data_IF_725891730586
#
_entry.id   IF_725891730586
#
_cell.length_a   1.000
_cell.length_b   1.000
_cell.length_c   1.000
_cell.angle_alpha   90.00
_cell.angle_beta   90.00
_cell.angle_gamma   90.00
#
_symmetry.space_group_name_H-M   'P 1'
#
loop_
_entity.id
_entity.type
_entity.pdbx_description
1 polymer ?
#
# COMPACT_ATOMS: atom_id res chain seq x y z
N UNK A 1 -20.11 3.25 -25.88
CA UNK A 1 -20.09 3.58 -24.46
C UNK A 1 -18.42 3.99 -23.76
N UNK A 2 -18.85 4.96 -23.78
CA UNK A 2 -17.24 6.02 -23.98
C UNK A 2 -15.58 5.51 -23.52
N UNK A 3 -14.84 6.07 -23.76
CA UNK A 3 -13.68 5.23 -23.82
C UNK A 3 -13.33 5.93 -22.87
N UNK A 4 -13.12 5.21 -21.81
CA UNK A 4 -12.94 5.45 -19.93
C UNK A 4 -11.42 6.46 -19.80
N UNK A 5 -10.12 6.51 -21.20
CA UNK A 5 -9.24 7.38 -21.51
C UNK A 5 -9.95 9.13 -21.55
N UNK A 6 -11.24 9.00 -22.52
CA UNK A 6 -11.62 10.11 -22.95
C UNK A 6 -12.45 11.05 -21.83
N UNK A 7 -12.88 9.81 -20.88
CA UNK A 7 -13.54 10.64 -19.44
C UNK A 7 -12.29 11.31 -18.39
N UNK A 8 -11.19 10.67 -18.03
CA UNK A 8 -10.53 10.70 -17.57
C UNK A 8 -9.69 12.49 -18.11
N UNK A 9 -9.39 12.38 -19.19
CA UNK A 9 -8.93 13.51 -20.00
C UNK A 9 -9.26 14.84 -19.93
N UNK A 10 -11.01 14.21 -20.11
CA UNK A 10 -12.23 15.39 -19.76
C UNK A 10 -12.13 15.64 -18.51
N UNK A 11 -11.89 15.39 -17.89
CA UNK A 11 -12.02 15.98 -16.06
C UNK A 11 -10.41 16.52 -15.74
N UNK A 12 -9.31 15.91 -16.73
CA UNK A 12 -8.11 16.72 -16.08
C UNK A 12 -8.41 18.11 -16.94
N UNK A 13 -8.63 18.16 -18.38
CA UNK A 13 -8.72 19.45 -18.67
C UNK A 13 -9.89 20.32 -18.55
N UNK A 14 -10.76 20.02 -17.72
CA UNK A 14 -11.92 20.77 -16.89
C UNK A 14 -11.09 21.18 -15.83
N UNK A 15 -10.64 20.89 -14.89
CA UNK A 15 -10.03 21.32 -13.75
C UNK A 15 -8.56 22.30 -14.33
N UNK A 16 -7.66 21.94 -14.86
CA UNK A 16 -7.04 22.85 -15.32
C UNK A 16 -7.42 23.96 -16.50
N UNK A 17 -9.02 24.16 -16.78
CA UNK A 17 -9.54 25.37 -17.06
C UNK A 17 -10.25 26.31 -16.18
N UNK A 18 -10.62 25.44 -15.00
CA UNK A 18 -10.95 25.70 -13.47
C UNK A 18 -9.72 26.76 -12.99
N UNK A 19 -8.49 26.75 -13.53
CA UNK A 19 -7.33 27.05 -12.94
C UNK A 19 -6.66 26.53 -11.74
N UNK A 20 -7.27 25.20 -11.60
CA UNK A 20 -6.77 23.86 -10.89
C UNK A 20 -5.31 23.58 -11.38
N UNK A 21 -3.71 24.10 -10.97
CA UNK A 21 -2.77 23.59 -11.89
C UNK A 21 -2.16 22.07 -11.37
N UNK A 22 -2.07 22.17 -10.06
CA UNK A 22 -1.73 21.17 -8.53
C UNK A 22 -2.31 20.82 -7.94
N UNK A 23 -2.18 19.20 -7.72
CA UNK A 23 -2.06 18.66 -6.68
C UNK A 23 -1.27 18.30 -5.59
N UNK A 24 -1.43 19.63 -4.79
CA UNK A 24 -0.43 19.60 -3.56
C UNK A 24 -0.10 18.54 -2.38
N UNK A 25 0.84 17.94 -1.77
CA UNK A 25 1.32 17.51 -0.69
C UNK A 25 2.19 18.93 0.51
N UNK A 26 1.55 19.57 0.75
CA UNK A 26 1.54 21.01 1.52
C UNK A 26 2.99 21.07 2.24
N UNK A 27 4.28 20.17 2.06
CA UNK A 27 5.35 20.13 2.57
C UNK A 27 6.27 19.70 2.35
N UNK A 28 6.42 19.68 0.98
CA UNK A 28 7.77 19.35 -0.47
C UNK A 28 7.91 20.70 -1.46
N UNK A 29 8.68 21.26 -1.40
CA UNK A 29 8.75 22.08 -2.52
C UNK A 29 8.95 20.88 -4.11
N UNK A 30 9.10 21.64 -4.85
CA UNK A 30 9.62 21.02 -6.48
C UNK A 30 10.83 20.68 -6.33
N UNK A 31 12.04 21.59 -5.75
CA UNK A 31 13.05 21.38 -5.24
C UNK A 31 13.11 20.09 -4.60
N UNK A 32 12.74 20.44 -2.90
CA UNK A 32 12.95 18.73 -2.06
C UNK A 32 12.13 17.59 -2.70
N UNK A 33 11.52 17.34 -4.14
CA UNK A 33 11.01 16.55 -4.57
C UNK A 33 11.73 15.83 -5.60
N UNK A 34 12.83 16.83 -6.30
CA UNK A 34 13.79 16.60 -7.02
C UNK A 34 15.30 16.10 -6.12
N UNK A 35 15.30 16.86 -5.23
CA UNK A 35 16.69 16.45 -4.08
C UNK A 35 16.16 14.90 -3.61
N UNK A 36 15.25 14.99 -3.03
CA UNK A 36 14.41 13.75 -2.97
C UNK A 36 15.31 12.34 -4.07
N UNK A 37 14.55 12.86 -5.26
CA UNK A 37 14.65 11.99 -6.49
C UNK A 37 16.67 12.03 -6.70
N UNK A 38 17.18 13.06 -6.19
CA UNK A 38 18.45 12.94 -6.92
C UNK A 38 19.68 12.54 -5.91
N UNK A 39 19.73 12.24 -4.38
CA UNK A 39 20.40 11.81 -3.65
C UNK A 39 20.60 10.08 -4.14
N UNK A 40 22.04 9.91 -4.23
CA UNK A 40 22.21 8.15 -4.50
C UNK A 40 21.82 7.28 -3.14
N UNK A 41 21.30 6.08 -3.61
CA UNK A 41 20.55 5.17 -2.65
C UNK A 41 21.86 4.50 -1.09
N UNK A 42 23.17 4.86 -1.71
CA UNK A 42 24.29 4.76 -1.03
C UNK A 42 23.98 5.77 0.43
N UNK A 43 23.62 6.56 -0.02
CA UNK A 43 24.13 8.10 1.11
C UNK A 43 22.96 7.99 1.88
N UNK A 44 21.52 7.40 1.77
CA UNK A 44 19.97 7.66 2.32
C UNK A 44 20.27 5.86 3.33
N UNK A 45 20.83 5.16 3.16
CA UNK A 45 21.17 3.95 3.71
C UNK A 45 21.20 3.94 5.12
N UNK A 46 21.96 5.10 5.69
CA UNK A 46 23.09 5.30 6.82
C UNK A 46 22.48 6.11 8.14
N UNK A 47 20.45 6.45 7.73
CA UNK A 47 20.19 7.67 8.27
C UNK A 47 18.82 6.90 9.07
N UNK A 48 18.56 5.77 8.58
CA UNK A 48 17.27 5.42 8.82
C UNK A 48 16.81 5.03 10.34
N UNK A 49 16.36 5.57 11.05
CA UNK A 49 16.44 5.11 12.56
C UNK A 49 15.49 3.89 12.20
N UNK A 50 15.95 2.45 13.33
CA UNK A 50 15.49 1.33 13.62
C UNK A 50 14.41 1.64 14.91
N UNK A 51 13.20 1.70 14.44
CA UNK A 51 12.51 1.88 15.36
C UNK A 51 11.16 0.19 16.14
N UNK A 52 11.93 -0.13 16.77
CA UNK A 52 11.56 -1.63 17.38
C UNK A 52 10.06 -1.45 18.18
N UNK A 53 8.90 -2.19 17.85
CA UNK A 53 7.65 -2.44 18.91
C UNK A 53 7.92 -3.69 19.29
N UNK A 54 8.17 -3.60 20.72
CA UNK A 54 8.29 -5.51 20.94
C UNK A 54 6.49 -6.05 20.58
N UNK A 55 7.00 -7.45 20.18
CA UNK A 55 5.91 -8.48 19.72
C UNK A 55 6.44 -9.46 19.06
N UNK A 56 6.75 -10.37 19.79
CA UNK A 56 7.69 -11.74 19.08
C UNK A 56 7.24 -12.39 17.78
N UNK A 57 8.46 -12.74 17.00
CA UNK A 57 7.89 -13.79 15.65
C UNK A 57 8.16 -12.99 14.69
N UNK A 58 6.96 -12.23 14.24
CA UNK A 58 6.97 -11.99 12.34
C UNK A 58 8.11 -10.51 12.46
N UNK A 59 8.37 -9.97 13.39
CA UNK A 59 10.10 -9.14 13.47
C UNK A 59 10.95 -10.02 13.02
N UNK A 60 10.78 -11.02 13.27
CA UNK A 60 12.43 -11.14 13.06
C UNK A 60 12.19 -12.09 11.89
N UNK A 61 11.65 -12.17 11.64
CA UNK A 61 11.06 -13.30 9.87
C UNK A 61 12.02 -12.17 8.41
N UNK A 62 13.60 -12.93 8.48
CA UNK A 62 14.13 -12.87 7.70
C UNK A 62 14.07 -12.42 5.73
N UNK A 63 12.76 -12.82 5.14
CA UNK A 63 12.79 -12.44 3.91
C UNK A 63 10.85 -12.43 3.63
N UNK A 64 10.69 -11.99 2.87
CA UNK A 64 9.14 -11.31 2.28
C UNK A 64 8.72 -12.86 1.97
N UNK A 65 8.80 -14.04 1.95
CA UNK A 65 8.54 -15.68 1.02
C UNK A 65 8.05 -15.91 2.89
N UNK A 66 8.86 -16.08 3.54
CA UNK A 66 8.49 -17.08 5.13
C UNK A 66 7.58 -16.02 5.95
N UNK A 67 7.62 -14.72 5.41
CA UNK A 67 6.61 -13.42 5.70
C UNK A 67 5.20 -14.06 5.50
N UNK A 68 5.62 -14.58 3.80
CA UNK A 68 4.15 -14.85 2.77
C UNK A 68 3.43 -16.31 3.70
N UNK A 69 4.18 -16.90 4.32
CA UNK A 69 3.84 -18.18 4.94
C UNK A 69 2.75 -18.02 5.97
N UNK A 70 3.96 -17.24 6.64
CA UNK A 70 3.62 -17.13 8.15
C UNK A 70 1.87 -16.78 8.01
N UNK A 71 1.62 -15.49 7.10
CA UNK A 71 0.78 -14.57 7.19
C UNK A 71 -0.32 -15.15 6.75
N UNK A 72 0.03 -16.80 5.75
CA UNK A 72 -1.76 -17.42 5.59
C UNK A 72 -2.02 -17.99 6.19
N UNK A 73 -1.22 -18.59 7.55
CA UNK A 73 -1.82 -19.06 8.47
C UNK A 73 -2.67 -18.35 9.42
N UNK A 74 -2.20 -17.12 9.45
CA UNK A 74 -2.45 -16.50 11.26
C UNK A 74 -3.60 -16.32 11.86
N UNK A 75 -3.74 -16.58 12.91
CA UNK A 75 -5.15 -17.07 13.60
C UNK A 75 -5.23 -15.68 14.48
N UNK A 76 -4.31 -14.54 14.03
CA UNK A 76 -4.23 -13.32 15.35
C UNK A 76 -5.50 -12.52 15.88
N UNK A 77 -6.72 -12.23 14.64
CA UNK A 77 -7.65 -11.89 15.10
C UNK A 77 -9.09 -12.33 14.82
N UNK A 78 -10.26 -12.24 15.10
CA UNK A 78 -10.88 -12.47 14.61
C UNK A 78 -11.73 -13.29 12.73
N UNK A 79 -10.70 -11.59 12.65
CA UNK A 79 -11.02 -11.83 11.15
C UNK A 79 -10.78 -13.45 10.17
N UNK A 80 -9.78 -14.28 10.89
CA UNK A 80 -9.52 -15.40 10.78
C UNK A 80 -10.84 -16.56 10.18
N UNK A 81 -11.47 -16.44 11.73
CA UNK A 81 -13.15 -16.58 11.40
C UNK A 81 -13.86 -16.72 9.95
N UNK A 82 -14.03 -15.72 9.75
CA UNK A 82 -15.26 -14.94 8.35
C UNK A 82 -14.51 -14.68 7.11
N UNK A 83 -13.06 -15.11 6.61
CA UNK A 83 -12.59 -14.31 5.96
C UNK A 83 -12.41 -16.31 5.10
N UNK A 84 -12.27 -16.03 3.45
CA UNK A 84 -11.99 -16.42 3.12
C UNK A 84 -10.42 -17.32 2.36
N UNK A 85 -9.95 -15.70 1.95
CA UNK A 85 -8.26 -16.17 1.64
C UNK A 85 -7.60 -14.91 2.86
N UNK A 86 -6.53 -15.30 3.16
CA UNK A 86 -5.53 -14.00 3.31
C UNK A 86 -5.05 -13.43 2.16
N UNK A 87 -4.76 -12.26 2.36
CA UNK A 87 -4.21 -11.39 0.79
C UNK A 87 -3.39 -10.43 1.28
N UNK A 88 -2.17 -11.13 1.25
CA UNK A 88 -0.82 -10.61 1.94
C UNK A 88 -0.86 -8.98 1.28
N UNK A 89 -0.17 -9.50 0.08
CA UNK A 89 0.32 -8.57 -1.22
C UNK A 89 0.71 -9.46 -2.24
N UNK A 90 1.00 -8.36 -3.62
CA UNK A 90 1.46 -8.97 -4.81
C UNK A 90 2.53 -7.93 -5.27
N UNK A 91 3.49 -8.44 -6.17
CA UNK A 91 4.02 -7.28 -7.09
C UNK A 91 5.76 -7.86 -6.85
N UNK A 92 6.56 -6.83 -7.16
CA UNK A 92 8.03 -7.05 -6.92
C UNK A 92 8.68 -6.97 -5.57
N UNK A 93 9.38 -8.37 -5.01
CA UNK A 93 10.24 -7.88 -4.00
C UNK A 93 11.29 -6.82 -3.86
N UNK A 94 10.97 -6.73 -4.70
CA UNK A 94 12.81 -4.91 -5.19
C UNK A 94 11.51 -3.93 -5.30
N UNK A 95 10.61 -3.52 -5.01
CA UNK A 95 9.65 -2.57 -5.82
C UNK A 95 10.30 -1.29 -5.15
N UNK A 96 10.48 -0.15 -5.76
CA UNK A 96 10.71 0.98 -5.46
C UNK A 96 9.72 2.10 -4.96
N UNK A 97 8.69 1.33 -5.05
CA UNK A 97 7.04 2.04 -5.09
C UNK A 97 6.68 0.87 -4.39
N UNK A 98 5.63 1.09 -3.28
CA UNK A 98 4.82 0.43 -2.33
C UNK A 98 3.87 1.24 -2.12
N UNK A 99 2.51 0.47 -2.61
CA UNK A 99 1.10 0.58 -2.45
C UNK A 99 0.81 0.31 -1.39
N UNK A 100 -0.56 0.87 -0.68
CA UNK A 100 -0.94 0.30 0.55
C UNK A 100 -2.50 0.85 0.70
N UNK A 101 -3.23 -0.08 0.74
CA UNK A 101 -4.77 0.36 0.80
C UNK A 101 -5.21 -0.07 1.96
N UNK A 102 -6.28 0.46 2.79
CA UNK A 102 -6.81 -0.55 4.07
C UNK A 102 -7.31 -1.82 4.08
N UNK A 103 -8.06 -2.29 3.44
CA UNK A 103 -8.35 -3.54 3.86
C UNK A 103 -8.65 -4.53 2.35
N UNK A 104 -9.18 -5.91 1.99
CA UNK A 104 -9.17 -6.65 0.84
C UNK A 104 -11.17 -6.04 1.14
N UNK A 105 -11.20 -6.02 -0.07
CA UNK A 105 -12.83 -5.83 -0.39
C UNK A 105 -12.87 -7.82 -1.01
N UNK A 106 -14.78 -7.69 -1.32
CA UNK A 106 -14.97 -9.03 -1.32
C UNK A 106 -14.76 -9.28 -2.47
N UNK A 107 -14.07 -9.29 -4.23
CA UNK A 107 -13.24 -9.57 -4.71
C UNK A 107 -11.77 -10.02 -4.63
N UNK A 108 -10.86 -9.29 -3.71
CA UNK A 108 -9.68 -9.50 -2.84
C UNK A 108 -9.83 -10.75 -2.05
N UNK A 109 -10.98 -10.95 -1.20
CA UNK A 109 -11.01 -11.86 -0.32
C UNK A 109 -11.60 -13.18 -0.72
N UNK A 110 -12.65 -13.56 -2.10
CA UNK A 110 -12.10 -14.34 -2.91
C UNK A 110 -11.42 -14.73 -3.46
N UNK A 111 -10.42 -14.11 -3.94
CA UNK A 111 -9.41 -14.36 -5.12
C UNK A 111 -8.13 -14.67 -4.39
N UNK A 112 -7.62 -14.42 -3.04
CA UNK A 112 -6.43 -14.04 -2.51
C UNK A 112 -5.37 -13.00 -2.68
N UNK A 113 -5.99 -12.28 -3.80
CA UNK A 113 -4.91 -10.83 -4.83
C UNK A 113 -5.66 -9.61 -4.27
N UNK A 114 -4.57 -8.87 -3.83
CA UNK A 114 -4.79 -7.21 -3.18
C UNK A 114 -5.33 -6.52 -4.61
N UNK A 115 -6.51 -5.67 -4.59
CA UNK A 115 -6.57 -4.41 -5.28
C UNK A 115 -7.27 -5.17 -7.37
N UNK A 116 -8.48 -5.96 -7.02
CA UNK A 116 -8.69 -6.87 -8.05
C UNK A 116 -9.99 -6.44 -8.50
N UNK A 117 -10.64 -5.62 -7.51
CA UNK A 117 -11.72 -5.26 -7.39
C UNK A 117 -11.95 -3.71 -8.62
N UNK A 118 -13.01 -2.62 -8.64
CA UNK A 118 -13.14 -1.55 -8.92
C UNK A 118 -12.41 -0.48 -9.10
N UNK A 119 -11.78 -0.26 -7.35
CA UNK A 119 -10.19 0.55 -7.04
C UNK A 119 -8.79 -0.30 -7.25
N UNK A 120 -9.04 -1.03 -7.83
CA UNK A 120 -8.33 -2.06 -8.27
C UNK A 120 -7.65 -1.89 -9.46
N UNK A 121 -9.10 -1.96 -10.58
CA UNK A 121 -8.65 -1.63 -11.41
C UNK A 121 -8.27 0.17 -12.20
N UNK A 122 -9.07 0.65 -11.50
CA UNK A 122 -8.39 2.76 -11.08
C UNK A 122 -7.12 2.73 -10.86
N UNK A 123 -6.50 1.87 -9.55
CA UNK A 123 -4.99 2.26 -9.64
C UNK A 123 -4.14 1.75 -10.71
N UNK A 124 -4.51 0.77 -11.32
CA UNK A 124 -3.89 0.10 -12.20
C UNK A 124 -3.68 1.19 -13.78
N UNK A 125 -5.02 1.80 -13.87
CA UNK A 125 -4.81 2.94 -14.70
C UNK A 125 -4.27 3.94 -14.33
N UNK A 126 -4.05 4.30 -13.22
CA UNK A 126 -3.22 5.64 -12.58
C UNK A 126 -1.70 5.00 -12.21
N UNK A 127 -0.94 3.62 -12.33
CA UNK A 127 0.18 3.48 -12.02
C UNK A 127 0.50 3.33 -13.56
N UNK A 128 -0.11 2.93 -14.79
CA UNK A 128 0.22 3.10 -15.98
C UNK A 128 0.06 4.39 -16.31
N UNK A 129 -0.53 5.66 -15.80
CA UNK A 129 -0.65 6.71 -16.42
C UNK A 129 0.65 7.55 -15.78
N UNK A 130 1.45 7.21 -14.24
CA UNK A 130 2.86 7.19 -13.65
C UNK A 130 4.03 6.43 -14.23
N UNK A 131 4.13 5.88 -15.57
CA UNK A 131 4.85 5.09 -15.92
C UNK A 131 4.89 3.45 -15.25
N UNK A 132 4.59 3.47 -14.40
CA UNK A 132 4.29 2.09 -13.46
C UNK A 132 3.70 0.91 -14.44
N UNK A 133 4.62 -0.27 -14.22
CA UNK A 133 3.58 -1.79 -14.35
C UNK A 133 3.50 -1.82 -13.23
N UNK A 134 1.94 -2.62 -13.29
CA UNK A 134 1.65 -3.37 -11.88
C UNK A 134 2.35 -4.44 -11.57
N UNK A 135 3.80 -4.99 -12.19
CA UNK A 135 4.80 -5.72 -11.61
C UNK A 135 6.11 -5.48 -10.82
N UNK A 136 6.09 -4.13 -10.84
CA UNK A 136 7.21 -3.38 -10.86
C UNK A 136 6.72 -2.60 -9.63
N UNK A 137 5.53 -2.71 -9.22
CA UNK A 137 4.91 -2.01 -7.50
C UNK A 137 5.10 -3.51 -6.84
N UNK A 138 4.71 -2.89 -5.75
CA UNK A 138 4.12 -3.88 -4.66
C UNK A 138 3.02 -3.51 -3.89
N UNK A 139 1.97 -3.89 -4.22
CA UNK A 139 0.82 -3.60 -3.91
C UNK A 139 0.15 -4.42 -2.45
N UNK A 140 0.11 -4.30 -1.30
CA UNK A 140 -0.93 -4.62 -0.55
C UNK A 140 -1.55 -3.56 0.24
N UNK A 141 -2.21 -4.09 1.79
CA UNK A 141 -3.25 -3.58 2.90
C UNK A 141 -2.40 -3.78 4.15
N UNK A 142 -3.17 -2.71 5.01
CA UNK A 142 -2.94 -2.82 6.45
C UNK A 142 -3.80 -3.85 6.78
N UNK A 143 -4.60 -4.24 6.56
CA UNK A 143 -5.27 -5.53 7.18
C UNK A 143 -5.18 -6.34 5.86
N UNK A 144 -5.04 -8.16 6.29
CA UNK A 144 -4.60 -8.67 5.32
C UNK A 144 -5.85 -9.77 4.97
N UNK A 145 -6.95 -9.48 5.77
CA UNK A 145 -8.25 -9.93 5.80
C UNK A 145 -9.59 -9.11 5.65
N UNK A 146 -10.42 -9.39 5.20
CA UNK A 146 -11.63 -9.01 4.77
C UNK A 146 -12.55 -8.48 5.95
N UNK A 147 -12.84 -7.12 6.73
CA UNK A 147 -13.72 -7.45 7.42
C UNK A 147 -14.98 -7.18 6.83
N UNK A 148 -16.22 -8.33 8.03
CA UNK A 148 -17.32 -8.24 7.30
C UNK A 148 -18.23 -7.40 7.03
N UNK A 149 -18.89 -7.36 6.09
CA UNK A 149 -19.71 -6.29 5.48
C UNK A 149 -18.75 -4.60 4.57
N UNK A 150 -17.24 -5.53 4.46
CA UNK A 150 -16.41 -4.33 4.12
C UNK A 150 -16.46 -3.18 5.29
N UNK A 151 -17.05 -3.34 6.31
CA UNK A 151 -16.73 -2.21 7.45
C UNK A 151 -15.69 -1.76 6.93
N UNK A 152 -15.38 -0.73 8.26
CA UNK A 152 -13.84 -0.58 8.35
C UNK A 152 -13.41 -1.41 9.75
N UNK A 153 -12.13 -0.66 9.43
CA UNK A 153 -10.80 -2.11 10.61
C UNK A 153 -11.41 -1.46 11.58
N UNK A 154 -11.51 -2.42 12.19
CA UNK A 154 -11.28 -2.08 13.78
C UNK A 154 -9.86 -1.72 14.30
N UNK A 155 -9.51 -0.78 15.43
CA UNK A 155 -8.37 -0.81 16.78
C UNK A 155 -7.35 -2.11 16.67
N UNK A 156 -8.41 -2.99 17.03
CA UNK A 156 -7.90 -4.13 17.27
C UNK A 156 -7.32 -5.00 16.54
N UNK A 157 -7.89 -5.00 15.12
CA UNK A 157 -7.51 -5.80 13.80
C UNK A 157 -6.63 -4.73 13.52
N UNK A 158 -6.52 -3.73 12.83
CA UNK A 158 -5.20 -2.49 12.83
C UNK A 158 -4.01 -3.25 13.50
N UNK A 159 -4.17 -3.10 14.52
CA UNK A 159 -3.11 -3.35 15.44
C UNK A 159 -2.34 -5.02 15.79
N UNK A 160 -3.49 -5.98 15.73
CA UNK A 160 -3.08 -7.49 15.21
C UNK A 160 -2.53 -7.41 14.06
N UNK A 161 -2.32 -6.85 12.75
CA UNK A 161 -2.17 -6.88 11.25
C UNK A 161 -1.44 -5.86 11.33
N UNK A 162 -1.21 -4.79 11.29
CA UNK A 162 0.00 -4.04 11.05
C UNK A 162 1.64 -4.67 11.35
N UNK A 163 1.94 -5.33 12.11
CA UNK A 163 3.24 -5.59 11.94
C UNK A 163 3.44 -6.75 10.56
N UNK A 164 2.74 -7.15 10.26
CA UNK A 164 2.75 -7.72 8.26
C UNK A 164 2.73 -6.85 7.62
N UNK A 165 2.59 -5.77 7.55
CA UNK A 165 2.64 -4.16 6.93
C UNK A 165 4.22 -4.01 6.89
N UNK A 166 4.01 -3.73 8.11
CA UNK A 166 5.34 -2.67 8.46
C UNK A 166 6.76 -3.71 8.28
N UNK A 167 6.32 -4.95 8.71
CA UNK A 167 7.77 -6.07 7.99
C UNK A 167 7.92 -6.52 6.73
N UNK A 168 6.42 -6.23 6.01
CA UNK A 168 6.91 -6.06 4.37
C UNK A 168 7.49 -4.96 4.01
N UNK A 169 7.47 -3.44 4.72
CA UNK A 169 7.75 -2.38 4.24
C UNK A 169 9.70 -2.33 4.83
N UNK A 170 9.90 -3.26 5.72
CA UNK A 170 11.35 -3.26 6.15
C UNK A 170 11.95 -4.13 5.28
N UNK A 171 11.32 -4.90 4.74
CA UNK A 171 11.91 -6.34 3.77
C UNK A 171 12.19 -6.00 2.76
N UNK A 172 10.57 -4.83 2.00
CA UNK A 172 11.19 -4.65 0.63
C UNK A 172 11.95 -3.31 0.34
N UNK A 173 12.26 -2.51 1.57
CA UNK A 173 13.00 -1.09 1.78
C UNK A 173 12.81 -0.31 0.38
N UNK A 174 11.57 -0.51 -0.04
CA UNK A 174 10.98 1.05 -1.25
C UNK A 174 11.43 2.35 -0.92
N UNK A 175 11.55 3.14 -2.10
CA UNK A 175 12.00 4.40 -2.11
C UNK A 175 11.16 5.31 -1.47
N UNK A 176 9.49 4.72 -2.10
CA UNK A 176 8.35 5.85 -1.56
C UNK A 176 6.98 4.46 -1.62
N UNK A 177 6.36 5.06 -0.94
CA UNK A 177 4.88 4.42 -0.28
C UNK A 177 3.94 5.52 -0.83
N UNK A 178 2.99 5.00 -1.49
CA UNK A 178 1.45 5.39 -1.75
C UNK A 178 0.39 4.78 -1.02
N UNK A 179 -0.20 5.54 0.56
CA UNK A 179 -1.20 5.27 1.16
C UNK A 179 -2.05 5.88 0.62
N UNK A 180 -2.99 4.86 0.38
CA UNK A 180 -4.37 4.74 -0.40
C UNK A 180 -5.39 4.60 0.88
N UNK A 181 -5.58 6.17 1.24
CA UNK A 181 -6.69 5.96 1.88
C UNK A 181 -6.20 6.49 4.17
N UNK A 182 -6.71 7.06 4.94
CA UNK A 182 -7.00 7.20 6.51
C UNK A 182 -6.06 6.11 6.78
N UNK A 183 -6.56 5.10 6.77
CA UNK A 183 -5.90 4.14 7.61
C UNK A 183 -4.59 3.52 7.06
N UNK A 184 -4.22 3.45 5.94
CA UNK A 184 -2.75 3.43 5.76
C UNK A 184 -1.66 4.35 6.05
N UNK A 185 -2.51 5.93 6.01
CA UNK A 185 -1.79 7.51 6.05
C UNK A 185 -1.54 7.19 7.95
N UNK A 186 -2.48 6.50 8.83
CA UNK A 186 -2.50 6.67 9.93
C UNK A 186 -1.50 5.35 10.55
N UNK A 187 -1.55 4.15 9.95
CA UNK A 187 -0.95 3.22 10.04
C UNK A 187 0.95 3.64 9.94
N UNK A 188 1.04 4.24 9.16
CA UNK A 188 2.34 4.39 8.66
C UNK A 188 3.08 5.58 9.18
N UNK A 189 2.41 6.37 9.90
CA UNK A 189 2.77 7.35 10.14
C UNK A 189 2.43 7.90 11.68
N UNK A 190 2.00 6.96 11.95
CA UNK A 190 1.74 6.56 13.79
C UNK A 190 1.19 7.05 14.18
N UNK A 191 -0.11 8.01 13.78
CA UNK A 191 -1.21 9.36 14.03
C UNK A 191 -2.31 9.15 14.02
#
# INVERSE_FOLDING_TARGET
>A
MGDPKELLRANLRQRAELGETEIFLDALSAADVRDLAARTPLERRAEAPAHGVPGNDIVQIGSLAVLREVALGCPRCRLAESRQHVVFGEGSPQAELVVVGEAPGADEDRTGRPFVGRAGKLLDLLLAAAGYARADVYVCNVLKCRPPGNRDPRPEEVEACSPYLLRQVELIRPRAILAVGTFPAQTLLHS
#
